data_IF_256037906716
#
_entry.id   IF_256037906716
#
_cell.length_a   1.000
_cell.length_b   1.000
_cell.length_c   1.000
_cell.angle_alpha   90.00
_cell.angle_beta   90.00
_cell.angle_gamma   90.00
#
_symmetry.space_group_name_H-M   'P 1'
#
loop_
_entity.id
_entity.type
_entity.pdbx_description
1 polymer ?
#
# COMPACT_ATOMS: atom_id res chain seq x y z
N UNK A 1 71.81 -11.49 4.84
CA UNK A 1 70.49 -12.55 5.09
C UNK A 1 68.96 -11.32 5.03
N UNK A 2 68.85 -11.66 3.78
CA UNK A 2 67.55 -10.82 3.81
C UNK A 2 65.93 -11.65 4.64
N UNK A 3 65.79 -11.24 5.45
CA UNK A 3 64.24 -11.87 6.16
C UNK A 3 62.89 -10.80 6.12
N UNK A 4 62.19 -10.92 5.05
CA UNK A 4 61.27 -10.84 4.89
C UNK A 4 60.16 -9.99 5.95
N UNK A 5 59.80 -8.85 6.09
CA UNK A 5 58.42 -8.10 6.29
C UNK A 5 57.73 -8.02 5.05
N UNK A 6 56.76 -8.64 4.96
CA UNK A 6 55.46 -8.64 4.16
C UNK A 6 54.76 -8.03 4.81
N UNK A 7 53.74 -7.25 4.62
CA UNK A 7 53.12 -6.51 5.39
C UNK A 7 51.81 -7.42 6.15
N UNK A 8 51.97 -7.70 7.19
CA UNK A 8 50.89 -8.54 7.86
C UNK A 8 49.47 -8.18 7.64
N UNK A 9 48.58 -9.00 7.02
CA UNK A 9 46.96 -9.16 6.90
C UNK A 9 46.53 -7.90 7.67
N UNK A 10 45.86 -7.25 6.26
CA UNK A 10 44.84 -5.69 7.13
C UNK A 10 43.83 -6.74 7.97
N UNK A 11 43.66 -5.90 8.62
CA UNK A 11 42.67 -6.81 10.09
C UNK A 11 41.19 -5.48 9.34
N UNK A 12 40.46 -6.19 8.76
CA UNK A 12 39.42 -5.74 8.74
C UNK A 12 39.14 -5.11 9.94
N UNK A 13 37.96 -4.09 9.83
CA UNK A 13 37.55 -3.26 10.40
C UNK A 13 35.87 -4.33 11.23
N UNK A 14 36.22 -4.40 12.82
CA UNK A 14 35.27 -4.76 13.31
C UNK A 14 33.73 -5.37 12.69
N UNK A 15 33.85 -4.33 11.50
CA UNK A 15 32.06 -4.25 11.75
C UNK A 15 32.16 -4.27 9.71
N UNK A 16 33.05 -4.97 9.20
CA UNK A 16 32.98 -4.72 8.01
C UNK A 16 32.47 -6.12 7.24
N UNK A 17 30.57 -5.47 7.12
CA UNK A 17 30.19 -6.41 6.17
C UNK A 17 30.44 -6.38 4.36
N UNK A 18 30.41 -7.36 3.98
CA UNK A 18 31.40 -7.43 2.18
C UNK A 18 30.15 -7.58 1.82
N UNK A 19 28.74 -7.62 2.16
CA UNK A 19 27.71 -7.58 1.04
C UNK A 19 27.30 -5.70 0.96
N UNK A 20 27.76 -5.04 2.22
CA UNK A 20 27.30 -3.47 2.20
C UNK A 20 28.01 -2.93 0.69
N UNK A 21 27.47 -2.12 -0.02
CA UNK A 21 28.15 -1.69 -1.09
C UNK A 21 28.17 -0.11 -0.25
N UNK A 22 29.55 -0.06 0.02
CA UNK A 22 30.27 0.84 0.90
C UNK A 22 30.28 2.35 -0.04
N UNK A 23 30.59 1.97 -1.56
CA UNK A 23 31.22 2.81 -2.56
C UNK A 23 29.60 4.23 -2.60
N UNK A 24 28.63 3.24 -2.48
CA UNK A 24 27.41 3.87 -3.04
C UNK A 24 26.44 4.08 -1.63
N UNK A 25 27.10 3.92 0.08
CA UNK A 25 26.56 4.88 1.09
C UNK A 25 26.31 5.90 1.02
N UNK A 26 27.24 6.93 0.10
CA UNK A 26 26.78 8.82 0.00
C UNK A 26 24.96 8.57 -0.37
N UNK A 27 24.60 7.83 -1.55
CA UNK A 27 23.57 8.22 -2.07
C UNK A 27 22.45 7.69 -1.74
N UNK A 28 22.49 6.70 -0.25
CA UNK A 28 21.61 6.14 0.59
C UNK A 28 20.52 7.30 0.88
N UNK A 29 20.67 8.60 1.82
CA UNK A 29 19.74 9.47 2.37
C UNK A 29 18.69 10.13 1.31
N UNK A 30 19.67 10.07 -0.24
CA UNK A 30 18.35 10.62 -1.26
C UNK A 30 17.60 9.80 -1.60
N UNK A 31 18.07 8.35 -1.76
CA UNK A 31 17.15 6.72 -2.03
C UNK A 31 15.93 6.95 -1.18
N UNK A 32 16.76 6.98 0.09
CA UNK A 32 15.72 7.11 1.34
C UNK A 32 14.60 8.04 1.64
N UNK A 33 15.29 9.07 0.95
CA UNK A 33 13.90 10.15 1.49
C UNK A 33 13.11 10.23 -0.03
N UNK A 34 13.65 9.65 -1.45
CA UNK A 34 13.00 9.74 -2.50
C UNK A 34 11.57 8.25 -2.67
N UNK A 35 12.09 7.14 -2.34
CA UNK A 35 11.60 6.36 -1.69
C UNK A 35 10.15 6.70 -1.06
N UNK A 36 10.75 7.05 0.51
CA UNK A 36 9.63 7.57 1.25
C UNK A 36 8.10 8.18 0.84
N UNK A 37 8.83 9.20 0.06
CA UNK A 37 7.98 10.73 -0.09
C UNK A 37 6.99 9.94 -1.63
N UNK A 38 7.52 9.21 -2.65
CA UNK A 38 6.62 8.00 -3.71
C UNK A 38 6.04 7.79 -3.04
N UNK A 39 6.39 7.10 -1.93
CA UNK A 39 5.42 5.67 -1.54
C UNK A 39 4.67 6.17 -0.86
N UNK A 40 4.76 7.20 0.38
CA UNK A 40 3.74 7.90 1.21
C UNK A 40 2.69 8.50 0.29
N UNK A 41 3.05 9.48 -1.10
CA UNK A 41 1.84 9.98 -1.86
C UNK A 41 1.14 8.94 -2.67
N UNK A 42 1.67 7.99 -2.81
CA UNK A 42 0.77 6.77 -3.58
C UNK A 42 0.10 6.40 -2.51
N UNK A 43 0.39 5.87 -1.70
CA UNK A 43 -0.46 4.97 -0.58
C UNK A 43 -1.29 5.82 0.10
N UNK A 44 -1.05 6.90 0.60
CA UNK A 44 -1.86 7.72 1.63
C UNK A 44 -2.93 8.92 0.91
N UNK A 45 -2.12 9.18 -0.42
CA UNK A 45 -2.94 9.92 -1.36
C UNK A 45 -3.46 9.75 -2.52
N UNK A 46 -2.72 9.16 -3.45
CA UNK A 46 -3.70 9.23 -4.90
C UNK A 46 -4.35 7.48 -4.91
N UNK A 47 -3.76 6.66 -4.33
CA UNK A 47 -4.53 5.01 -4.70
C UNK A 47 -5.83 5.60 -3.67
N UNK A 48 -6.00 5.92 -2.73
CA UNK A 48 -7.43 6.08 -1.65
C UNK A 48 -8.20 6.82 -2.63
N UNK A 49 -7.03 8.48 -3.20
CA UNK A 49 -8.15 9.24 -3.75
C UNK A 49 -8.98 8.74 -5.07
N UNK A 50 -7.83 7.94 -6.01
CA UNK A 50 -9.21 7.08 -6.84
C UNK A 50 -10.28 6.37 -6.40
N UNK A 51 -9.58 5.74 -4.89
CA UNK A 51 -11.01 4.85 -4.60
C UNK A 51 -12.17 5.45 -4.33
N UNK A 52 -12.26 6.77 -3.77
CA UNK A 52 -13.07 7.91 -2.44
C UNK A 52 -13.87 8.27 -3.97
N UNK A 53 -13.37 8.42 -5.18
CA UNK A 53 -13.72 9.41 -6.10
C UNK A 53 -14.80 8.58 -6.79
N UNK A 54 -14.72 7.24 -6.97
CA UNK A 54 -15.43 6.04 -7.76
C UNK A 54 -16.19 6.41 -7.33
N UNK A 55 -17.21 6.11 -5.88
CA UNK A 55 -18.21 6.18 -4.80
C UNK A 55 -18.52 7.64 -4.76
N UNK A 56 -18.17 8.58 -4.63
CA UNK A 56 -18.93 9.42 -4.80
C UNK A 56 -19.82 10.47 -6.19
N UNK A 57 -19.47 9.93 -6.80
CA UNK A 57 -19.85 10.12 -8.38
C UNK A 57 -20.34 8.93 -9.46
N UNK A 58 -21.87 9.18 -9.92
CA UNK A 58 -22.24 8.27 -10.55
C UNK A 58 -22.17 8.69 -12.08
N UNK A 59 -20.99 9.41 -12.24
CA UNK A 59 -21.22 9.00 -13.84
C UNK A 59 -19.74 8.35 -14.38
N UNK A 60 -20.43 8.11 -15.95
CA UNK A 60 -19.22 7.01 -16.48
C UNK A 60 -17.87 7.66 -16.84
N UNK A 61 -17.47 8.34 -16.98
CA UNK A 61 -16.52 9.63 -16.70
C UNK A 61 -15.51 8.82 -15.29
N UNK A 62 -15.96 8.46 -14.39
CA UNK A 62 -15.29 8.46 -13.19
C UNK A 62 -14.69 7.57 -13.01
N UNK A 63 -15.12 6.29 -13.83
CA UNK A 63 -14.36 5.25 -13.87
C UNK A 63 -12.98 5.62 -14.58
N UNK A 64 -13.34 6.42 -16.07
CA UNK A 64 -11.82 6.53 -16.38
C UNK A 64 -10.82 7.42 -15.39
N UNK A 65 -11.69 8.34 -15.02
CA UNK A 65 -10.63 8.96 -13.58
C UNK A 65 -9.99 8.44 -12.75
N UNK A 66 -10.64 7.18 -12.42
CA UNK A 66 -10.35 6.20 -11.17
C UNK A 66 -9.28 5.37 -11.87
N UNK A 67 -9.50 4.84 -12.77
CA UNK A 67 -8.44 4.13 -14.07
C UNK A 67 -7.11 5.05 -13.81
N UNK A 68 -7.22 6.67 -14.15
CA UNK A 68 -6.00 7.29 -14.82
C UNK A 68 -5.22 7.26 -13.12
N UNK A 69 -5.68 7.42 -11.94
CA UNK A 69 -5.54 8.01 -10.66
C UNK A 69 -4.81 6.27 -10.50
N UNK A 70 -5.31 5.49 -10.58
CA UNK A 70 -4.72 4.45 -10.18
C UNK A 70 -3.21 3.68 -11.13
N UNK A 71 -3.44 4.57 -12.29
CA UNK A 71 -2.13 3.82 -13.52
C UNK A 71 -0.93 5.17 -13.13
N UNK A 72 -1.71 6.35 -12.70
CA UNK A 72 -0.09 7.61 -12.21
C UNK A 72 0.36 6.67 -10.68
N UNK A 73 -0.59 6.15 -9.60
CA UNK A 73 -0.16 5.86 -8.76
C UNK A 73 0.78 4.28 -8.91
N UNK A 74 0.27 3.43 -9.87
CA UNK A 74 1.13 2.55 -10.48
C UNK A 74 2.71 2.76 -10.49
N UNK A 75 2.81 3.56 -11.82
CA UNK A 75 3.67 4.07 -12.47
C UNK A 75 4.84 4.63 -11.37
N UNK A 76 4.15 5.38 -10.08
CA UNK A 76 4.62 6.21 -8.85
C UNK A 76 5.25 4.88 -7.96
N UNK A 77 4.34 4.45 -8.07
CA UNK A 77 4.66 2.75 -7.11
C UNK A 77 6.05 2.21 -7.77
N UNK A 78 6.42 1.64 -9.15
CA UNK A 78 6.96 1.00 -9.29
C UNK A 78 8.42 1.84 -9.03
N UNK A 79 8.67 3.20 -9.40
CA UNK A 79 9.79 4.00 -9.68
C UNK A 79 9.99 4.18 -7.47
N UNK A 80 8.86 4.16 -6.84
CA UNK A 80 9.33 3.97 -5.51
C UNK A 80 9.95 2.92 -5.25
N UNK A 81 9.61 1.73 -5.78
CA UNK A 81 9.96 0.24 -5.48
C UNK A 81 11.16 0.39 -5.29
N UNK A 82 11.40 0.36 -6.99
CA UNK A 82 12.87 0.81 -8.01
C UNK A 82 14.16 1.49 -6.75
N UNK A 83 13.60 2.48 -6.64
CA UNK A 83 14.68 3.17 -5.09
C UNK A 83 14.64 2.38 -4.49
N UNK A 84 13.85 1.73 -3.21
CA UNK A 84 13.37 1.04 -2.34
C UNK A 84 14.16 -0.78 -2.79
N UNK A 85 14.54 -1.19 -4.07
CA UNK A 85 15.75 -1.92 -3.71
C UNK A 85 17.01 -1.54 -4.28
N UNK A 86 16.65 -0.30 -4.92
CA UNK A 86 18.35 0.04 -4.86
C UNK A 86 19.06 0.31 -3.50
N UNK A 87 18.03 0.60 -2.39
CA UNK A 87 18.51 1.24 -1.11
C UNK A 87 18.63 -0.23 -0.65
N UNK A 88 17.79 -1.11 -0.47
CA UNK A 88 17.89 -2.47 0.21
C UNK A 88 19.46 -3.25 -0.17
N UNK A 89 19.71 -3.15 -1.64
CA UNK A 89 20.56 -3.70 -1.96
C UNK A 89 22.23 -2.91 -1.47
N UNK A 90 21.83 -2.04 -0.86
CA UNK A 90 23.41 -1.22 -0.71
C UNK A 90 23.33 -1.59 0.37
N UNK A 91 22.27 -1.71 1.84
CA UNK A 91 22.56 -1.95 3.26
C UNK A 91 22.54 -3.43 3.58
N UNK A 92 22.66 -4.33 2.86
CA UNK A 92 22.05 -5.75 2.70
C UNK A 92 20.76 -6.24 3.60
N UNK A 93 19.98 -5.41 3.22
CA UNK A 93 18.27 -5.46 3.75
C UNK A 93 17.54 -5.54 3.13
N UNK A 94 17.97 -6.57 1.84
CA UNK A 94 17.01 -7.19 0.75
C UNK A 94 16.01 -8.21 1.34
N UNK A 95 14.80 -8.21 2.07
CA UNK A 95 14.20 -9.11 2.65
C UNK A 95 14.59 -9.70 4.22
N UNK A 96 14.99 -9.33 4.75
CA UNK A 96 15.57 -9.08 5.89
C UNK A 96 15.20 -8.13 6.98
N UNK A 97 13.52 -7.73 6.74
CA UNK A 97 13.04 -6.95 7.80
C UNK A 97 11.69 -6.82 7.62
N UNK A 98 10.62 -6.66 8.19
CA UNK A 98 9.38 -6.71 8.39
C UNK A 98 9.00 -5.65 7.02
N UNK A 99 9.49 -4.59 6.99
CA UNK A 99 9.15 -3.55 5.79
C UNK A 99 9.35 -3.63 4.40
N UNK A 100 10.45 -4.80 4.12
CA UNK A 100 10.72 -4.68 2.80
C UNK A 100 10.22 -6.21 2.55
N UNK A 101 9.49 -7.13 3.29
CA UNK A 101 9.18 -8.16 3.18
C UNK A 101 7.28 -7.95 2.79
N UNK A 102 6.75 -7.18 3.49
CA UNK A 102 5.27 -6.55 3.33
C UNK A 102 5.10 -6.49 1.97
N UNK A 103 5.99 -5.11 2.13
CA UNK A 103 6.21 -4.25 1.30
C UNK A 103 6.30 -4.89 -0.16
N UNK A 104 6.78 -5.79 -0.39
CA UNK A 104 7.38 -6.69 -1.30
C UNK A 104 5.69 -7.58 -1.82
N UNK A 105 5.36 -7.77 -0.40
CA UNK A 105 3.87 -8.95 -0.82
C UNK A 105 2.75 -7.52 -1.08
N UNK A 106 2.70 -6.14 -0.18
CA UNK A 106 1.30 -5.56 -1.20
C UNK A 106 1.89 -5.03 -2.44
N UNK A 107 2.90 -5.05 -2.68
CA UNK A 107 2.95 -4.63 -4.54
C UNK A 107 2.60 -5.40 -4.63
N UNK A 108 3.62 -6.84 -5.08
CA UNK A 108 2.83 -8.29 -5.95
C UNK A 108 0.96 -8.43 -6.08
N UNK A 109 0.32 -8.32 -4.57
CA UNK A 109 -0.74 -8.32 -4.42
C UNK A 109 -1.65 -7.10 -5.08
N UNK A 110 -1.16 -5.85 -4.95
CA UNK A 110 -1.28 -5.30 -5.95
C UNK A 110 -1.35 -5.35 -7.47
N UNK A 111 -0.27 -6.02 -7.96
CA UNK A 111 -0.31 -6.53 -9.62
C UNK A 111 -1.79 -7.18 -9.77
N UNK A 112 -2.09 -7.88 -9.16
CA UNK A 112 -3.35 -8.40 -9.15
C UNK A 112 -4.63 -7.68 -9.14
N UNK A 113 -4.57 -6.84 -8.84
CA UNK A 113 -5.92 -5.84 -9.10
C UNK A 113 -6.44 -5.30 -10.33
N UNK A 114 -5.81 -4.86 -11.59
CA UNK A 114 -6.06 -4.53 -12.65
C UNK A 114 -6.95 -5.52 -13.39
N UNK A 115 -6.71 -7.18 -12.87
CA UNK A 115 -6.59 -7.70 -13.72
C UNK A 115 -8.59 -8.24 -12.82
N UNK A 116 -8.86 -8.22 -11.36
CA UNK A 116 -9.91 -7.94 -10.98
C UNK A 116 -10.53 -6.92 -11.30
N UNK A 117 -9.94 -5.45 -11.18
CA UNK A 117 -10.85 -4.25 -12.32
C UNK A 117 -11.54 -4.86 -13.22
N UNK A 118 -10.79 -5.50 -14.07
CA UNK A 118 -10.78 -5.20 -15.48
C UNK A 118 -12.19 -6.72 -16.20
N UNK A 119 -12.00 -7.49 -14.83
CA UNK A 119 -13.46 -8.68 -14.95
C UNK A 119 -14.69 -8.10 -14.14
N UNK A 120 -14.18 -7.36 -13.16
CA UNK A 120 -15.95 -6.99 -12.29
C UNK A 120 -16.12 -5.99 -13.03
N UNK A 121 -15.46 -5.03 -13.98
CA UNK A 121 -16.18 -4.02 -14.67
C UNK A 121 -16.73 -4.50 -15.78
N UNK A 122 -16.18 -5.52 -16.48
CA UNK A 122 -17.09 -6.13 -18.20
C UNK A 122 -17.81 -6.84 -17.27
N UNK A 123 -18.23 -7.61 -16.08
CA UNK A 123 -19.27 -8.24 -15.88
C UNK A 123 -20.05 -7.58 -15.16
N UNK A 124 -20.08 -6.06 -14.53
CA UNK A 124 -20.83 -5.33 -14.13
C UNK A 124 -21.74 -4.51 -15.26
N UNK A 125 -20.87 -4.36 -16.18
CA UNK A 125 -21.27 -3.46 -17.62
C UNK A 125 -22.60 -4.60 -17.93
N UNK A 126 -22.20 -5.64 -18.28
CA UNK A 126 -22.93 -6.77 -18.78
C UNK A 126 -24.14 -6.72 -17.68
N UNK A 127 -24.39 -6.92 -16.57
CA UNK A 127 -25.58 -8.03 -15.84
C UNK A 127 -25.81 -6.93 -15.09
N UNK A 128 -25.49 -5.38 -14.67
CA UNK A 128 -26.19 -4.07 -14.10
C UNK A 128 -25.76 -4.80 -12.54
N UNK A 129 -25.36 -5.45 -12.08
CA UNK A 129 -25.71 -6.43 -10.90
C UNK A 129 -24.08 -6.90 -9.71
N UNK A 130 -23.91 -5.94 -8.74
CA UNK A 130 -22.94 -6.22 -7.83
C UNK A 130 -22.71 -7.76 -7.90
N UNK A 131 -21.56 -8.23 -8.90
CA UNK A 131 -20.83 -9.95 -8.81
C UNK A 131 -20.06 -10.22 -7.87
N UNK A 132 -19.67 -11.02 -7.26
CA UNK A 132 -18.69 -11.64 -6.41
C UNK A 132 -17.24 -10.73 -6.39
N UNK A 133 -16.76 -10.79 -7.99
CA UNK A 133 -15.63 -10.12 -8.45
C UNK A 133 -15.63 -8.53 -7.79
N UNK A 134 -16.91 -8.12 -7.52
CA UNK A 134 -17.51 -6.36 -7.43
C UNK A 134 -16.53 -6.67 -5.85
N UNK A 135 -17.00 -7.42 -4.84
CA UNK A 135 -16.67 -7.45 -3.87
C UNK A 135 -15.45 -7.99 -3.53
N UNK A 136 -14.73 -8.96 -3.91
CA UNK A 136 -12.97 -9.27 -4.20
C UNK A 136 -12.26 -8.07 -4.22
N UNK A 137 -12.80 -7.42 -5.43
CA UNK A 137 -11.98 -6.22 -6.26
C UNK A 137 -12.05 -5.16 -5.35
N UNK A 138 -12.98 -4.92 -4.43
CA UNK A 138 -13.01 -4.05 -3.48
C UNK A 138 -12.45 -4.12 -2.09
N UNK A 139 -12.77 -4.97 -1.49
CA UNK A 139 -12.29 -5.66 -0.82
C UNK A 139 -10.94 -5.65 -0.49
N UNK A 140 -10.55 -6.32 -1.20
CA UNK A 140 -8.78 -6.67 -1.93
C UNK A 140 -7.74 -5.86 -1.93
N UNK A 141 -8.49 -4.84 -2.35
CA UNK A 141 -8.02 -3.39 -2.59
C UNK A 141 -7.55 -2.96 -1.10
N UNK A 142 -8.89 -2.74 -0.70
CA UNK A 142 -8.61 -1.63 1.03
C UNK A 142 -8.02 -2.47 1.54
N UNK A 143 -7.78 -3.99 1.64
CA UNK A 143 -6.80 -4.50 2.53
C UNK A 143 -5.43 -4.17 1.99
N UNK A 144 -4.79 -4.38 0.80
CA UNK A 144 -3.88 -3.80 0.42
C UNK A 144 -3.29 -2.28 0.95
N UNK A 145 -4.01 -1.36 0.87
CA UNK A 145 -3.99 -0.03 0.80
C UNK A 145 -3.63 0.24 2.17
N UNK A 146 -4.44 -0.66 3.48
CA UNK A 146 -4.30 -0.30 4.93
C UNK A 146 -3.30 -0.89 5.42
N UNK A 147 -2.60 -2.08 4.53
CA UNK A 147 -1.07 -2.60 4.82
C UNK A 147 -0.28 -2.17 3.90
N UNK A 148 -0.46 -1.06 3.17
CA UNK A 148 0.79 -0.19 2.48
C UNK A 148 0.81 0.80 3.12
N UNK A 149 0.02 1.56 4.43
CA UNK A 149 0.13 2.42 5.01
C UNK A 149 0.22 1.98 6.31
N UNK A 150 -0.08 0.52 6.63
CA UNK A 150 0.88 0.03 8.13
C UNK A 150 2.39 -0.32 7.71
N UNK A 151 2.86 -0.64 5.96
CA UNK A 151 4.27 -0.81 5.66
C UNK A 151 4.73 0.90 5.87
N UNK A 152 4.66 1.62 5.22
CA UNK A 152 5.07 2.87 5.39
C UNK A 152 5.65 3.55 7.19
N UNK A 153 4.53 2.97 7.79
CA UNK A 153 4.68 3.47 9.17
C UNK A 153 6.03 2.42 9.68
N UNK A 154 6.25 1.23 9.32
CA UNK A 154 7.06 0.38 9.78
C UNK A 154 8.35 0.61 8.77
N UNK A 155 8.45 1.54 7.51
CA UNK A 155 9.50 1.98 6.75
C UNK A 155 9.94 3.11 7.74
N UNK A 156 8.95 4.39 8.30
CA UNK A 156 10.05 5.32 9.56
C UNK A 156 10.33 4.67 10.52
N UNK A 157 9.75 3.67 10.84
CA UNK A 157 10.36 3.00 12.17
C UNK A 157 12.07 2.74 11.60
N UNK A 158 11.97 1.84 10.65
CA UNK A 158 13.41 1.78 10.02
C UNK A 158 14.36 2.88 9.59
N UNK A 159 13.58 3.89 9.53
CA UNK A 159 14.06 5.14 8.53
C UNK A 159 15.13 5.82 10.29
N UNK A 160 14.75 5.58 11.21
CA UNK A 160 15.15 6.79 12.59
C UNK A 160 16.28 6.27 12.96
N UNK A 161 17.49 5.31 12.56
CA UNK A 161 18.36 5.17 12.60
C UNK A 161 19.22 5.84 11.61
N UNK A 162 18.87 6.47 10.06
CA UNK A 162 19.41 6.79 9.18
C UNK A 162 19.88 8.34 9.30
N UNK A 163 20.55 8.83 8.34
CA UNK A 163 20.96 10.11 8.07
C UNK A 163 19.79 10.87 7.34
N UNK A 164 18.69 10.12 6.72
CA UNK A 164 17.67 10.79 5.70
C UNK A 164 16.79 10.81 7.00
N UNK A 165 16.27 10.63 8.08
CA UNK A 165 16.08 10.41 8.84
C UNK A 165 14.70 12.16 9.13
N UNK A 166 13.28 12.10 8.93
CA UNK A 166 12.87 14.22 9.14
C UNK A 166 12.00 13.50 10.21
N UNK A 167 12.18 14.12 11.42
CA UNK A 167 11.05 14.55 12.27
C UNK A 167 9.75 15.09 12.14
N UNK A 168 9.69 16.19 10.91
CA UNK A 168 8.77 16.75 10.34
C UNK A 168 7.94 15.84 9.07
N UNK A 169 8.62 14.84 8.72
CA UNK A 169 8.63 13.96 7.80
C UNK A 169 7.81 13.22 8.27
N UNK A 170 8.11 12.84 10.05
CA UNK A 170 7.44 11.85 10.44
C UNK A 170 6.10 11.96 10.85
N UNK A 171 6.04 13.15 11.53
CA UNK A 171 4.99 13.67 11.88
C UNK A 171 3.94 13.91 10.87
N UNK A 172 4.23 14.79 9.58
CA UNK A 172 3.25 14.42 8.46
C UNK A 172 2.66 13.69 7.74
N UNK A 173 3.68 12.42 7.65
CA UNK A 173 3.55 10.90 7.51
C UNK A 173 1.87 10.66 8.82
N UNK A 174 2.75 10.76 9.99
CA UNK A 174 1.57 9.75 10.45
C UNK A 174 0.06 10.86 10.85
N UNK A 175 0.01 11.96 10.62
CA UNK A 175 -1.34 12.62 11.06
C UNK A 175 -2.08 12.37 9.60
N UNK A 176 -0.93 12.20 8.00
CA UNK A 176 -1.94 12.32 6.93
C UNK A 176 -2.63 10.82 7.19
N UNK A 177 -1.51 9.33 7.43
CA UNK A 177 -1.77 8.01 7.47
C UNK A 177 -2.80 7.96 8.16
N UNK A 178 -3.21 8.28 9.86
CA UNK A 178 -3.90 8.12 10.63
C UNK A 178 -5.49 8.99 10.08
N UNK A 179 -5.08 10.00 9.82
CA UNK A 179 -7.07 10.56 8.66
C UNK A 179 -7.52 9.80 7.60
N UNK A 180 -6.43 9.28 6.54
CA UNK A 180 -6.87 8.18 5.62
C UNK A 180 -7.04 6.83 6.16
N UNK A 181 -6.05 6.57 7.07
CA UNK A 181 -6.44 5.23 7.98
C UNK A 181 -8.08 5.23 8.06
N UNK A 182 -8.07 6.27 9.23
CA UNK A 182 -9.72 6.67 10.03
C UNK A 182 -10.67 6.87 9.03
N UNK A 183 -10.32 7.01 7.70
CA UNK A 183 -11.38 7.37 6.76
C UNK A 183 -12.26 6.18 5.87
N UNK A 184 -10.63 5.23 5.85
CA UNK A 184 -11.45 4.27 5.07
C UNK A 184 -11.89 3.25 6.28
N UNK A 185 -10.88 3.02 7.55
CA UNK A 185 -11.86 2.52 8.51
C UNK A 185 -13.53 2.86 8.36
N UNK A 186 -13.74 4.12 8.79
CA UNK A 186 -14.83 4.90 8.76
C UNK A 186 -16.34 4.28 7.65
N UNK A 187 -15.41 4.24 6.42
CA UNK A 187 -16.07 3.57 5.22
C UNK A 187 -16.20 1.73 5.30
N UNK A 188 -15.39 1.42 5.65
CA UNK A 188 -15.37 -0.21 6.31
C UNK A 188 -17.21 -0.48 7.19
N UNK A 189 -16.73 0.27 8.12
CA UNK A 189 -17.79 0.55 9.34
C UNK A 189 -19.41 0.59 8.55
N UNK A 190 -19.49 1.69 7.92
CA UNK A 190 -20.19 2.24 7.55
C UNK A 190 -21.19 1.21 6.19
N UNK A 191 -20.60 0.38 5.47
CA UNK A 191 -20.73 -0.43 4.07
C UNK A 191 -21.37 -1.65 5.27
N UNK A 192 -21.06 -2.00 6.39
CA UNK A 192 -21.30 -3.10 7.30
C UNK A 192 -22.28 -2.95 7.94
N UNK A 193 -22.66 -1.71 8.34
CA UNK A 193 -24.34 -1.21 9.59
C UNK A 193 -24.98 -0.88 8.48
N UNK A 194 -24.83 -0.77 7.41
CA UNK A 194 -26.23 -0.93 5.88
C UNK A 194 -26.45 -1.74 6.04
N UNK A 195 -25.96 -2.59 5.79
CA UNK A 195 -26.49 -4.10 5.09
C UNK A 195 -27.25 -4.88 6.25
N UNK A 196 -26.99 -4.60 7.69
CA UNK A 196 -27.89 -4.68 8.56
C UNK A 196 -28.82 -4.64 8.33
N UNK A 197 -29.28 -3.05 8.44
CA UNK A 197 -30.21 -2.20 9.01
C UNK A 197 -31.47 -2.96 7.63
N UNK A 198 -30.63 -2.99 6.05
CA UNK A 198 -31.63 -3.45 5.10
C UNK A 198 -31.66 -4.95 5.47
N UNK A 199 -31.47 -5.50 5.93
CA UNK A 199 -31.45 -7.15 6.51
C UNK A 199 -32.80 -7.47 7.21
N UNK A 200 -32.30 -6.43 8.69
CA UNK A 200 -33.71 -6.27 9.31
C UNK A 200 -34.24 -5.68 8.80
N UNK A 201 -34.82 -4.97 8.01
CA UNK A 201 -36.17 -4.11 7.32
C UNK A 201 -37.24 -5.38 6.56
N UNK A 202 -36.18 -5.75 5.80
CA UNK A 202 -36.91 -7.07 4.64
C UNK A 202 -37.08 -8.50 5.65
N UNK A 203 -36.63 -8.75 6.87
CA UNK A 203 -37.20 -10.02 7.21
C UNK A 203 -38.56 -9.88 8.10
N UNK A 204 -38.26 -8.22 8.39
CA UNK A 204 -40.10 -7.33 9.64
C UNK A 204 -41.04 -7.37 8.45
N UNK A 205 -40.51 -7.02 7.20
CA UNK A 205 -41.28 -7.13 5.71
C UNK A 205 -42.25 -8.08 5.47
N UNK A 206 -41.22 -8.85 5.40
CA UNK A 206 -41.63 -10.61 4.91
C UNK A 206 -42.36 -11.17 6.30
N UNK A 207 -42.11 -10.92 7.58
CA UNK A 207 -42.85 -11.63 8.90
C UNK A 207 -44.44 -10.83 8.32
N UNK A 208 -44.27 -9.66 8.56
CA UNK A 208 -45.34 -8.86 8.82
C UNK A 208 -46.60 -9.53 7.19
N UNK A 209 -46.25 -9.74 5.94
CA UNK A 209 -46.87 -10.42 4.80
C UNK A 209 -46.88 -11.75 5.19
N UNK A 210 -46.23 -12.74 5.82
CA UNK A 210 -46.79 -13.81 5.49
C UNK A 210 -47.75 -13.89 6.64
N UNK A 211 -48.03 -13.03 8.21
CA UNK A 211 -49.16 -12.99 8.84
C UNK A 211 -50.57 -12.34 8.48
N UNK A 212 -50.44 -11.80 6.95
CA UNK A 212 -51.83 -11.02 6.76
C UNK A 212 -52.15 -12.14 5.45
N UNK A 213 -51.25 -13.03 4.69
CA UNK A 213 -52.02 -14.01 3.95
C UNK A 213 -53.13 -14.28 4.65
N UNK A 214 -54.01 -14.59 3.65
CA UNK A 214 -55.66 -15.48 3.96
C UNK A 214 -54.70 -16.61 3.70
N UNK A 215 -55.54 -17.54 4.43
CA UNK A 215 -55.20 -18.94 4.64
C UNK A 215 -56.04 -19.90 3.40
#
# INVERSE_FOLDING_TARGET
MATTGGPASSEMPPNFNPNIQYENLPKLPSLAKSHGIIMGLVFIVIMPLGSVLIRSSRNKNTVWFHAACQLVGWVMMFGGLATGIKMAKIIDRLHNNAHTVLGTVVIAGLILQPIFGSIHHRKFKSNQTHTIWTHIHVWYGRVLILLGIINGGLGLQLARSSPAYSKPGLIVYSVLAGLVGLALLGLFFWVGKSKRHHGSDKAVTEGSNRATAPA
#
